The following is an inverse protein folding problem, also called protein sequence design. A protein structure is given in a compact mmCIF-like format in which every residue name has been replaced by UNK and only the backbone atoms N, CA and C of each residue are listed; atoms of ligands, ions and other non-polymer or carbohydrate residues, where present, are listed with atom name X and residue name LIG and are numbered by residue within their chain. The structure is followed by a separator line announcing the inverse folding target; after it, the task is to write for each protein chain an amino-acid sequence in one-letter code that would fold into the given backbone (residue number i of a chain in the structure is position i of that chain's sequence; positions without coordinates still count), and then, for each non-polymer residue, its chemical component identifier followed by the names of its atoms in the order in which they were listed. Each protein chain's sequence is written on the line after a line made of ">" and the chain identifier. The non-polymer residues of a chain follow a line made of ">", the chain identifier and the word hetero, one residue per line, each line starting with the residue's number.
data_IF_063101138251
#
_entry.id   IF_063101138251
#
_cell.length_a   1.000
_cell.length_b   1.000
_cell.length_c   1.000
_cell.angle_alpha   90.00
_cell.angle_beta   90.00
_cell.angle_gamma   90.00
#
_symmetry.space_group_name_H-M   'P 1'
#
loop_
_entity.id
_entity.type
_entity.pdbx_description
1 polymer ?
#
# COMPACT_ATOMS: atom_id res chain seq x y z
N UNK A 1 33.54 41.65 -15.20
CA UNK A 1 33.61 40.15 -16.29
C UNK A 1 31.86 39.73 -15.74
N UNK A 2 31.23 39.12 -16.67
CA UNK A 2 30.60 38.00 -17.00
C UNK A 2 29.47 37.43 -15.33
N UNK A 3 28.86 37.68 -15.35
CA UNK A 3 27.09 36.54 -16.29
C UNK A 3 27.44 35.14 -16.01
N UNK A 4 26.69 34.52 -14.77
CA UNK A 4 25.62 34.24 -14.79
C UNK A 4 24.40 33.89 -13.64
N UNK A 5 23.27 34.43 -13.87
CA UNK A 5 22.00 34.30 -13.09
C UNK A 5 21.85 32.83 -13.84
N UNK A 6 20.98 31.89 -13.10
CA UNK A 6 19.69 31.30 -13.34
C UNK A 6 19.71 30.41 -12.05
N UNK A 7 18.31 30.48 -11.39
CA UNK A 7 16.88 29.27 -10.65
C UNK A 7 16.37 30.15 -10.23
N UNK A 8 16.23 31.30 -9.52
CA UNK A 8 15.19 32.00 -8.94
C UNK A 8 14.18 32.68 -9.62
N UNK A 9 14.39 33.21 -11.03
CA UNK A 9 13.09 33.27 -11.79
C UNK A 9 12.13 32.85 -12.54
N UNK A 10 11.54 32.14 -11.39
CA UNK A 10 9.89 31.11 -12.57
C UNK A 10 8.78 31.53 -11.64
N UNK A 11 8.62 32.79 -10.91
CA UNK A 11 7.05 33.28 -10.17
C UNK A 11 7.36 34.43 -10.47
N UNK A 12 7.90 35.58 -11.48
CA UNK A 12 7.31 36.89 -11.82
C UNK A 12 6.73 36.70 -13.02
N UNK A 13 6.66 35.66 -13.58
CA UNK A 13 5.83 35.58 -15.22
C UNK A 13 4.38 35.77 -15.46
N UNK A 14 2.90 36.13 -14.12
CA UNK A 14 2.13 36.14 -14.51
C UNK A 14 1.15 37.39 -13.76
N UNK A 15 2.31 38.32 -13.80
CA UNK A 15 1.94 39.71 -12.70
C UNK A 15 2.07 40.61 -13.53
N UNK A 16 2.36 40.94 -14.69
CA UNK A 16 2.31 41.45 -15.95
C UNK A 16 1.33 41.79 -16.95
N UNK A 17 0.39 41.18 -16.40
CA UNK A 17 -0.97 41.01 -17.17
C UNK A 17 -1.75 42.47 -16.90
N UNK A 18 -1.94 42.99 -15.21
CA UNK A 18 -2.64 43.64 -14.73
C UNK A 18 -1.75 45.24 -14.95
N UNK A 19 -1.08 46.10 -15.41
CA UNK A 19 -0.36 46.80 -15.47
C UNK A 19 -0.18 47.65 -16.74
N UNK A 20 -1.22 47.86 -17.55
CA UNK A 20 -1.10 48.99 -18.23
C UNK A 20 -2.68 48.91 -18.86
N UNK A 21 -2.90 49.88 -18.17
CA UNK A 21 -4.30 50.92 -18.92
C UNK A 21 -4.07 51.91 -18.80
N UNK A 22 -3.93 52.35 -18.93
CA UNK A 22 -4.33 54.43 -18.86
C UNK A 22 -5.05 54.64 -19.76
N UNK A 23 -6.54 54.98 -19.07
CA UNK A 23 -7.34 55.38 -19.32
C UNK A 23 -7.90 56.59 -18.92
N UNK A 24 -7.72 58.09 -18.99
CA UNK A 24 -7.73 59.21 -18.40
C UNK A 24 -9.70 58.95 -18.47
N UNK A 25 -9.72 59.57 -17.04
CA UNK A 25 -10.83 60.21 -17.27
C UNK A 25 -11.30 60.83 -16.10
N UNK A 26 -11.88 62.09 -15.74
CA UNK A 26 -11.52 63.65 -14.35
C UNK A 26 -12.06 62.75 -13.49
N UNK A 27 -11.52 63.11 -12.34
CA UNK A 27 -12.29 63.00 -11.20
C UNK A 27 -13.59 63.71 -11.25
N UNK A 28 -14.53 63.35 -10.85
CA UNK A 28 -16.33 63.95 -9.75
C UNK A 28 -15.58 62.97 -8.97
N UNK A 29 -15.59 63.70 -7.77
CA UNK A 29 -15.46 63.31 -6.11
C UNK A 29 -17.20 62.43 -5.61
N UNK A 30 -16.60 61.45 -4.72
CA UNK A 30 -17.48 61.17 -3.77
C UNK A 30 -16.51 60.15 -3.13
N UNK A 31 -16.56 59.89 -2.11
CA UNK A 31 -15.92 59.19 -0.69
C UNK A 31 -17.14 58.75 -0.14
N UNK A 32 -17.67 57.19 -0.41
CA UNK A 32 -18.21 56.66 0.67
C UNK A 32 -17.51 55.59 1.94
N UNK A 33 -16.70 55.84 2.62
CA UNK A 33 -16.16 54.69 3.64
C UNK A 33 -17.72 54.54 4.49
N UNK A 34 -18.36 52.97 3.92
CA UNK A 34 -19.13 52.52 4.85
C UNK A 34 -18.53 52.22 6.21
N UNK A 35 -18.55 52.89 7.43
CA UNK A 35 -18.53 52.65 8.43
C UNK A 35 -20.08 52.59 9.18
N UNK A 36 -20.77 51.31 9.19
CA UNK A 36 -22.01 50.88 9.89
C UNK A 36 -21.36 50.79 11.40
N UNK A 37 -21.29 52.73 12.03
CA UNK A 37 -21.41 52.83 13.42
C UNK A 37 -22.86 52.88 13.32
N UNK A 38 -24.08 52.35 13.98
CA UNK A 38 -25.35 52.11 14.59
C UNK A 38 -25.46 53.46 15.41
N UNK A 39 -25.32 54.70 14.50
CA UNK A 39 -25.62 55.99 15.23
C UNK A 39 -27.04 56.45 14.80
N UNK A 40 -27.69 56.48 16.00
CA UNK A 40 -28.95 57.05 15.60
C UNK A 40 -29.07 58.51 15.02
N UNK A 41 -29.76 58.63 13.57
CA UNK A 41 -29.72 59.69 12.46
C UNK A 41 -31.31 59.81 12.96
N UNK A 42 -32.04 60.28 13.97
CA UNK A 42 -33.58 60.52 13.76
C UNK A 42 -33.71 62.45 13.25
N UNK A 43 -33.28 62.60 12.06
CA UNK A 43 -33.59 63.55 11.55
C UNK A 43 -34.10 64.28 10.50
N UNK A 44 -34.71 62.46 9.38
CA UNK A 44 -35.31 63.69 8.30
C UNK A 44 -36.82 62.22 8.56
N UNK A 45 -38.18 63.37 9.01
CA UNK A 45 -39.18 62.70 8.37
C UNK A 45 -39.35 61.92 7.07
N UNK A 46 -40.38 61.40 6.62
CA UNK A 46 -40.37 61.05 5.01
C UNK A 46 -41.33 61.47 4.72
N UNK A 47 -40.28 62.00 3.77
CA UNK A 47 -40.81 63.30 2.82
C UNK A 47 -41.35 62.17 1.48
N UNK A 48 -42.41 62.32 1.56
CA UNK A 48 -43.26 61.24 0.64
C UNK A 48 -43.41 61.03 -0.94
N UNK A 49 -42.33 60.44 -1.10
CA UNK A 49 -41.82 60.09 -2.28
C UNK A 49 -42.08 59.08 -2.62
N UNK A 50 -43.33 58.73 -2.57
CA UNK A 50 -44.71 57.41 -2.85
C UNK A 50 -45.60 58.28 -4.14
N UNK A 51 -45.15 59.62 -4.27
CA UNK A 51 -46.33 60.24 -5.22
C UNK A 51 -45.37 60.89 -6.41
N UNK A 52 -44.32 60.97 -6.28
CA UNK A 52 -43.43 60.86 -7.84
C UNK A 52 -43.09 60.27 -8.68
N UNK A 53 -43.97 60.53 -10.11
CA UNK A 53 -44.03 59.85 -10.97
C UNK A 53 -42.85 59.22 -11.50
N UNK A 54 -41.67 59.96 -11.47
CA UNK A 54 -40.31 59.24 -12.16
C UNK A 54 -39.53 58.44 -10.75
N UNK A 55 -40.01 58.58 -9.40
CA UNK A 55 -39.64 57.82 -8.60
C UNK A 55 -40.58 56.41 -8.53
N UNK A 56 -41.84 56.47 -9.04
CA UNK A 56 -42.40 55.25 -9.23
C UNK A 56 -42.11 54.32 -10.21
N UNK A 57 -41.90 54.70 -11.41
CA UNK A 57 -41.21 53.83 -12.69
C UNK A 57 -39.90 53.85 -12.13
N UNK A 58 -39.03 54.41 -11.36
CA UNK A 58 -37.93 53.62 -11.44
C UNK A 58 -37.31 52.48 -10.49
N UNK A 59 -38.98 52.59 -9.48
CA UNK A 59 -39.34 51.59 -8.06
C UNK A 59 -39.71 50.60 -9.15
N UNK A 60 -40.87 50.80 -10.30
CA UNK A 60 -41.29 49.64 -11.02
C UNK A 60 -40.47 48.82 -11.70
N UNK A 61 -39.51 49.88 -12.19
CA UNK A 61 -38.25 48.97 -13.17
C UNK A 61 -37.29 48.16 -12.35
N UNK A 62 -36.82 48.66 -10.79
CA UNK A 62 -36.10 47.81 -9.94
C UNK A 62 -36.91 46.78 -9.30
N UNK A 63 -38.34 46.55 -9.27
CA UNK A 63 -38.63 45.62 -8.40
C UNK A 63 -38.99 44.51 -10.06
N UNK A 64 -39.30 45.07 -10.81
CA UNK A 64 -39.29 43.67 -12.23
C UNK A 64 -38.11 43.16 -12.37
N UNK A 65 -36.97 43.71 -12.22
CA UNK A 65 -35.72 43.40 -12.48
C UNK A 65 -35.26 42.85 -11.01
N UNK A 66 -35.74 42.73 -10.17
CA UNK A 66 -35.44 42.07 -9.06
C UNK A 66 -36.19 40.79 -8.90
N UNK A 67 -37.81 41.01 -9.42
CA UNK A 67 -38.42 39.44 -9.62
C UNK A 67 -37.77 38.68 -10.47
N UNK A 68 -36.89 39.10 -11.73
CA UNK A 68 -36.73 38.13 -12.26
C UNK A 68 -35.27 37.52 -12.02
N UNK A 69 -34.41 38.07 -11.24
CA UNK A 69 -33.22 37.90 -10.65
C UNK A 69 -33.38 36.87 -9.66
N UNK A 70 -35.05 37.13 -8.50
CA UNK A 70 -35.25 36.11 -7.65
C UNK A 70 -35.73 34.86 -8.68
N UNK A 71 -36.46 34.45 -10.08
CA UNK A 71 -37.20 33.59 -10.27
C UNK A 71 -35.73 32.47 -11.09
N UNK A 72 -34.58 33.75 -12.03
CA UNK A 72 -33.34 32.89 -12.26
C UNK A 72 -32.59 32.20 -11.00
N UNK A 73 -32.64 32.31 -9.89
CA UNK A 73 -31.89 32.25 -8.65
C UNK A 73 -32.29 31.20 -7.78
N UNK A 74 -33.59 30.87 -7.82
CA UNK A 74 -34.64 29.71 -7.72
C UNK A 74 -34.78 28.77 -8.29
N UNK A 75 -34.84 28.67 -9.53
CA UNK A 75 -33.96 27.72 -11.04
C UNK A 75 -32.86 27.39 -10.85
N UNK A 76 -31.98 28.08 -10.87
CA UNK A 76 -30.67 27.60 -10.30
C UNK A 76 -30.68 26.91 -9.01
N UNK A 77 -31.32 27.17 -8.15
CA UNK A 77 -31.10 26.81 -6.84
C UNK A 77 -31.67 25.04 -7.09
N UNK A 78 -32.67 25.10 -7.58
CA UNK A 78 -33.60 23.90 -7.54
C UNK A 78 -33.07 23.20 -8.20
N UNK A 79 -31.83 22.90 -10.03
CA UNK A 79 -31.05 22.71 -9.94
C UNK A 79 -29.84 22.16 -9.54
N UNK A 80 -29.26 23.26 -8.55
CA UNK A 80 -28.10 22.26 -7.67
C UNK A 80 -28.42 21.18 -6.32
N UNK A 81 -30.30 22.14 -6.03
CA UNK A 81 -30.16 20.84 -4.78
C UNK A 81 -30.57 19.56 -5.35
N UNK A 82 -30.71 19.65 -6.53
CA UNK A 82 -31.38 17.74 -6.84
C UNK A 82 -30.42 17.35 -7.30
N UNK A 83 -29.14 18.24 -7.84
CA UNK A 83 -27.65 17.30 -8.04
C UNK A 83 -27.13 16.81 -6.79
N UNK A 84 -27.17 17.49 -5.84
CA UNK A 84 -26.81 17.50 -4.06
C UNK A 84 -27.44 15.66 -3.98
N UNK A 85 -28.80 16.35 -4.27
CA UNK A 85 -29.44 15.02 -3.48
C UNK A 85 -29.60 13.70 -4.07
N UNK A 86 -28.68 13.82 -5.11
CA UNK A 86 -28.59 12.49 -5.83
C UNK A 86 -27.16 12.16 -5.80
N UNK A 87 -26.53 13.05 -5.92
CA UNK A 87 -24.95 12.45 -5.31
C UNK A 87 -24.67 11.93 -4.02
N UNK A 88 -25.96 12.26 -2.88
CA UNK A 88 -26.01 11.64 -1.34
C UNK A 88 -26.51 10.84 -2.02
N UNK A 89 -27.60 10.50 -2.62
CA UNK A 89 -28.05 8.98 -2.94
C UNK A 89 -27.41 8.12 -3.30
N UNK A 90 -26.82 8.40 -4.01
CA UNK A 90 -25.47 7.63 -4.85
C UNK A 90 -24.68 7.44 -3.62
N UNK A 91 -23.77 7.84 -3.17
CA UNK A 91 -22.81 7.77 -1.65
C UNK A 91 -23.87 6.81 -0.83
N UNK A 92 -24.90 7.27 -0.67
CA UNK A 92 -25.22 6.37 0.48
C UNK A 92 -25.44 5.06 0.27
N UNK A 93 -25.83 4.90 -1.27
CA UNK A 93 -26.09 3.25 -1.90
C UNK A 93 -24.38 2.82 -1.64
N UNK A 94 -23.48 3.07 -1.50
CA UNK A 94 -21.99 2.70 -2.02
C UNK A 94 -21.85 2.60 -0.33
N UNK A 95 -22.01 3.22 0.35
CA UNK A 95 -22.13 3.41 2.05
C UNK A 95 -22.80 1.78 2.56
N UNK A 96 -23.73 1.62 1.50
CA UNK A 96 -24.75 0.48 2.34
C UNK A 96 -24.03 -0.81 1.29
N UNK A 97 -23.99 -0.88 0.54
CA UNK A 97 -23.13 -2.14 -0.51
C UNK A 97 -21.77 -2.18 0.18
N UNK A 98 -21.03 -0.99 0.89
CA UNK A 98 -19.55 -2.10 1.16
C UNK A 98 -20.16 -1.91 2.83
N UNK A 99 -21.49 -1.95 3.45
CA UNK A 99 -20.90 -1.94 4.82
C UNK A 99 -22.13 -3.85 5.16
N UNK A 100 -22.45 -4.15 3.74
CA UNK A 100 -23.15 -5.24 3.19
C UNK A 100 -21.74 -6.34 3.50
N UNK A 101 -21.02 -6.14 1.93
CA UNK A 101 -19.66 -6.88 2.03
C UNK A 101 -19.01 -7.09 3.47
N UNK A 102 -18.68 -5.73 4.15
CA UNK A 102 -18.31 -6.27 5.23
C UNK A 102 -18.82 -6.56 6.21
N UNK A 103 -19.99 -7.06 6.33
CA UNK A 103 -20.59 -7.68 7.12
C UNK A 103 -20.45 -9.72 6.77
N UNK A 104 -20.76 -9.76 5.22
CA UNK A 104 -20.64 -11.31 4.71
C UNK A 104 -19.31 -11.47 4.78
N UNK A 105 -18.11 -10.70 4.83
CA UNK A 105 -16.53 -10.64 4.97
C UNK A 105 -16.64 -11.44 6.49
N UNK A 106 -16.94 -10.63 7.56
CA UNK A 106 -16.99 -10.67 8.97
C UNK A 106 -17.28 -12.42 9.42
N UNK A 107 -18.63 -12.70 8.91
CA UNK A 107 -19.48 -13.68 8.81
C UNK A 107 -19.10 -14.74 8.80
N UNK A 108 -18.29 -14.58 7.95
CA UNK A 108 -17.31 -15.94 6.67
C UNK A 108 -15.82 -16.20 7.89
N UNK A 109 -15.35 -14.76 8.38
CA UNK A 109 -14.00 -15.08 9.14
C UNK A 109 -14.74 -15.96 10.49
N UNK A 110 -15.66 -15.23 11.31
CA UNK A 110 -16.04 -15.84 12.24
C UNK A 110 -16.17 -17.19 12.37
N UNK A 111 -16.95 -17.99 11.00
CA UNK A 111 -16.95 -19.15 10.90
C UNK A 111 -15.83 -19.97 10.72
N UNK A 112 -15.19 -19.28 10.09
CA UNK A 112 -13.07 -20.21 9.98
C UNK A 112 -12.42 -20.28 10.98
N UNK A 113 -13.39 -19.27 12.21
CA UNK A 113 -12.01 -19.30 13.60
C UNK A 113 -13.06 -20.06 14.22
N UNK A 114 -13.92 -20.25 14.64
CA UNK A 114 -15.00 -21.44 14.82
C UNK A 114 -14.34 -23.14 14.66
N UNK A 115 -13.83 -23.08 13.53
CA UNK A 115 -13.24 -24.57 13.39
C UNK A 115 -12.00 -24.63 13.78
N UNK A 116 -11.47 -23.72 14.57
CA UNK A 116 -10.08 -24.04 14.81
C UNK A 116 -10.39 -23.53 16.43
N UNK A 117 -11.37 -24.82 16.85
CA UNK A 117 -11.44 -24.88 18.31
C UNK A 117 -10.17 -25.31 18.98
N UNK A 118 -10.19 -24.40 19.92
CA UNK A 118 -8.98 -24.40 20.99
C UNK A 118 -8.65 -25.34 21.97
N UNK A 119 -8.45 -26.93 21.41
CA UNK A 119 -8.31 -28.25 22.05
C UNK A 119 -6.79 -28.71 22.06
N UNK A 120 -6.19 -28.27 21.20
CA UNK A 120 -4.62 -28.43 20.65
C UNK A 120 -3.50 -27.81 21.65
N UNK A 121 -3.77 -26.92 22.03
CA UNK A 121 -2.57 -26.09 22.90
C UNK A 121 -2.62 -26.23 24.69
N UNK A 122 -1.74 -27.23 24.88
CA UNK A 122 -1.38 -27.39 26.56
C UNK A 122 -1.16 -26.32 26.91
N UNK A 123 -2.08 -25.96 28.72
CA UNK A 123 -1.69 -24.73 29.75
C UNK A 123 -0.41 -25.26 29.89
N UNK A 124 0.18 -24.17 29.56
CA UNK A 124 1.62 -23.66 30.10
C UNK A 124 1.23 -22.60 31.76
N UNK A 125 1.08 -23.16 32.56
CA UNK A 125 1.19 -22.23 33.77
C UNK A 125 2.85 -21.37 33.83
N UNK A 126 2.34 -20.19 33.76
CA UNK A 126 3.17 -19.07 34.02
C UNK A 126 2.34 -17.85 35.08
N UNK A 127 2.66 -17.60 36.47
CA UNK A 127 2.28 -16.56 36.99
C UNK A 127 2.75 -15.58 36.57
N UNK A 128 2.05 -14.55 37.42
CA UNK A 128 2.47 -13.16 37.13
C UNK A 128 2.20 -12.01 35.64
N UNK A 129 1.01 -11.84 35.19
CA UNK A 129 0.76 -10.70 34.90
C UNK A 129 1.53 -9.55 33.76
N UNK A 130 1.14 -10.27 32.62
CA UNK A 130 2.29 -9.43 31.55
C UNK A 130 1.39 -7.70 31.62
N UNK A 131 0.27 -7.53 32.11
CA UNK A 131 0.17 -5.84 32.72
C UNK A 131 1.01 -5.36 33.47
N UNK A 132 2.06 -5.89 34.51
CA UNK A 132 2.67 -5.24 35.24
C UNK A 132 3.98 -4.97 34.68
N UNK A 133 3.90 -5.93 33.77
CA UNK A 133 5.79 -5.74 33.07
C UNK A 133 5.51 -4.49 31.59
N UNK A 134 4.18 -4.15 31.18
CA UNK A 134 4.28 -3.05 30.09
C UNK A 134 3.52 -2.19 30.79
N UNK A 135 3.84 -1.81 32.29
CA UNK A 135 3.53 -0.32 32.59
C UNK A 135 4.99 0.02 33.20
N UNK A 136 5.81 -0.65 33.67
CA UNK A 136 7.04 -0.30 33.78
C UNK A 136 8.02 -0.04 32.31
N UNK A 137 7.95 -0.71 31.57
CA UNK A 137 8.32 -0.75 29.85
C UNK A 137 7.79 0.61 29.31
N UNK A 138 6.58 1.21 29.44
CA UNK A 138 5.84 2.39 29.01
C UNK A 138 6.71 3.66 29.28
N UNK A 139 7.18 3.72 30.63
CA UNK A 139 7.14 5.21 31.67
C UNK A 139 8.62 4.74 31.60
N UNK A 140 9.63 4.26 30.84
CA UNK A 140 10.84 4.15 30.26
C UNK A 140 11.34 5.29 28.89
N UNK A 141 9.99 5.36 28.26
CA UNK A 141 10.24 5.96 27.00
C UNK A 141 9.95 7.32 27.16
N UNK A 142 8.81 7.44 28.05
CA UNK A 142 8.62 8.95 28.71
C UNK A 142 9.73 9.60 29.22
N UNK A 143 10.94 9.13 29.43
CA UNK A 143 12.03 9.74 30.72
C UNK A 143 13.26 10.24 29.74
N UNK A 144 12.72 10.39 28.56
CA UNK A 144 14.24 10.96 27.68
C UNK A 144 13.86 12.28 27.07
N UNK A 145 13.19 13.14 27.81
CA UNK A 145 12.84 14.33 27.57
C UNK A 145 13.31 15.17 28.95
N UNK A 146 14.89 14.90 29.13
CA UNK A 146 14.92 15.62 30.70
C UNK A 146 15.87 15.94 30.26
N UNK A 147 16.50 17.44 29.64
CA UNK A 147 17.80 18.11 29.45
C UNK A 147 17.83 18.45 28.47
N UNK A 148 17.33 20.30 28.00
CA UNK A 148 18.03 20.96 26.54
C UNK A 148 17.51 21.79 26.20
N UNK A 149 17.21 22.72 26.69
CA UNK A 149 16.57 24.13 25.93
C UNK A 149 16.40 24.21 24.40
N UNK A 150 14.96 23.95 23.91
CA UNK A 150 14.87 25.42 23.15
C UNK A 150 15.29 26.01 21.75
N UNK A 151 14.23 26.38 20.96
CA UNK A 151 13.03 26.87 20.86
C UNK A 151 12.13 26.52 19.11
N UNK A 152 10.88 26.34 19.65
CA UNK A 152 9.53 26.67 18.68
C UNK A 152 9.97 26.85 17.16
N UNK A 153 9.49 26.44 16.11
CA UNK A 153 9.13 26.68 15.24
C UNK A 153 8.20 25.21 14.54
N UNK A 154 8.58 23.79 14.53
CA UNK A 154 8.18 22.81 13.73
C UNK A 154 7.53 21.91 14.65
N UNK A 155 5.76 22.44 15.61
CA UNK A 155 5.32 21.79 16.30
C UNK A 155 3.88 21.55 15.58
N UNK A 156 3.70 21.65 14.13
CA UNK A 156 2.72 21.73 13.43
C UNK A 156 3.10 20.59 12.12
N UNK A 157 4.32 20.26 11.91
CA UNK A 157 4.41 19.40 10.79
C UNK A 157 5.09 17.77 11.47
N UNK A 158 5.75 17.90 12.71
CA UNK A 158 6.82 16.86 13.08
C UNK A 158 5.64 15.63 13.74
N UNK A 159 4.56 15.78 14.16
CA UNK A 159 3.57 14.56 14.74
C UNK A 159 3.64 13.51 13.59
N UNK A 160 2.96 14.00 12.31
CA UNK A 160 2.73 13.25 10.89
C UNK A 160 3.97 12.45 10.12
N UNK A 161 5.39 13.26 10.30
CA UNK A 161 6.04 13.03 9.69
C UNK A 161 6.94 11.98 10.37
N UNK A 162 7.14 12.21 11.88
CA UNK A 162 7.52 11.15 12.56
C UNK A 162 6.96 10.16 12.68
N UNK A 163 5.66 9.89 12.37
CA UNK A 163 5.09 8.15 12.47
C UNK A 163 5.22 7.63 11.27
N UNK A 164 4.92 8.48 10.39
CA UNK A 164 4.81 7.65 8.89
C UNK A 164 6.67 7.40 8.21
N UNK A 165 7.84 8.29 8.62
CA UNK A 165 8.80 7.62 8.42
C UNK A 165 9.43 6.79 9.46
N UNK A 166 8.47 6.82 10.43
CA UNK A 166 8.78 5.42 11.83
C UNK A 166 8.20 3.86 11.16
N UNK A 167 6.61 4.11 10.16
CA UNK A 167 6.06 3.46 9.44
C UNK A 167 6.87 2.04 8.56
N UNK A 168 7.85 3.48 7.77
CA UNK A 168 7.91 2.73 6.40
C UNK A 168 8.94 1.34 7.09
N UNK A 169 9.96 1.54 7.50
CA UNK A 169 11.38 0.33 8.00
C UNK A 169 10.22 -0.84 8.40
N UNK A 170 9.24 -0.32 9.53
CA UNK A 170 8.42 -1.78 10.37
C UNK A 170 7.48 -2.42 9.10
N UNK A 171 7.27 -1.62 8.03
CA UNK A 171 6.46 -2.20 7.21
C UNK A 171 7.03 -3.36 5.96
N UNK A 172 8.45 -2.44 5.77
CA UNK A 172 9.42 -3.53 4.69
C UNK A 172 9.59 -4.45 5.68
N UNK A 173 9.71 -4.67 6.74
CA UNK A 173 10.61 -5.93 7.96
C UNK A 173 9.21 -7.02 7.40
N UNK A 174 7.65 -6.11 7.56
CA UNK A 174 7.08 -7.54 8.05
C UNK A 174 6.60 -8.08 6.60
N UNK A 175 6.93 -7.14 5.05
CA UNK A 175 6.87 -7.71 3.58
C UNK A 175 7.76 -8.31 3.77
N UNK A 176 9.25 -8.27 4.47
CA UNK A 176 10.14 -9.50 4.19
C UNK A 176 10.02 -10.87 4.72
N UNK A 177 9.29 -10.48 5.89
CA UNK A 177 8.73 -11.84 6.59
C UNK A 177 7.90 -12.56 6.05
N UNK A 178 7.48 -11.66 5.66
CA UNK A 178 5.71 -12.63 4.75
C UNK A 178 6.61 -12.99 3.55
N UNK A 179 7.34 -12.47 2.39
CA UNK A 179 8.14 -12.76 0.94
C UNK A 179 8.76 -14.23 1.79
N UNK A 180 9.57 -14.00 2.69
CA UNK A 180 10.42 -15.33 2.75
C UNK A 180 9.60 -16.62 3.39
N UNK A 181 8.30 -16.30 4.04
CA UNK A 181 7.23 -17.74 4.37
C UNK A 181 6.65 -18.10 3.02
N UNK A 182 6.75 -17.31 2.49
CA UNK A 182 6.13 -17.64 0.81
C UNK A 182 6.86 -18.50 -0.20
N UNK A 183 8.38 -17.99 0.04
CA UNK A 183 9.71 -18.40 -1.12
C UNK A 183 9.71 -19.63 -0.12
N UNK A 184 9.70 -19.97 1.27
CA UNK A 184 9.95 -21.23 1.72
C UNK A 184 8.80 -22.19 1.25
N UNK A 185 7.80 -21.74 1.14
CA UNK A 185 6.26 -22.67 0.82
C UNK A 185 6.43 -23.05 -0.55
N UNK A 186 6.48 -22.14 -1.50
CA UNK A 186 6.77 -22.26 -2.76
C UNK A 186 8.53 -22.85 -3.18
N UNK A 187 9.49 -23.25 -2.28
CA UNK A 187 10.67 -23.45 -2.74
C UNK A 187 10.26 -25.42 -2.35
N UNK A 188 9.80 -25.46 -1.16
CA UNK A 188 9.54 -26.77 -0.91
C UNK A 188 8.86 -27.60 -1.77
N UNK A 189 7.83 -26.97 -2.61
CA UNK A 189 6.91 -27.73 -3.65
C UNK A 189 7.58 -27.62 -4.51
N UNK A 190 8.27 -27.30 -5.09
CA UNK A 190 9.51 -26.93 -6.55
C UNK A 190 10.19 -27.82 -6.22
N UNK A 191 11.05 -27.71 -5.56
CA UNK A 191 12.10 -28.96 -4.92
C UNK A 191 11.50 -30.44 -5.09
N UNK A 192 10.71 -30.74 -4.13
CA UNK A 192 9.72 -31.60 -4.59
C UNK A 192 9.55 -32.73 -5.52
N UNK A 193 9.42 -31.45 -6.60
CA UNK A 193 8.43 -31.72 -8.16
C UNK A 193 9.89 -31.62 -8.61
N UNK A 194 10.99 -30.93 -8.83
CA UNK A 194 12.20 -31.56 -9.17
C UNK A 194 12.81 -32.47 -8.44
N UNK A 195 12.87 -32.90 -7.60
CA UNK A 195 13.43 -34.67 -7.37
C UNK A 195 12.17 -35.38 -7.57
N UNK A 196 11.06 -35.16 -7.82
CA UNK A 196 9.92 -36.60 -8.55
C UNK A 196 10.89 -36.91 -10.25
N UNK A 197 10.80 -35.50 -10.48
CA UNK A 197 10.92 -35.25 -12.21
C UNK A 197 12.41 -35.92 -12.23
N UNK A 198 13.37 -36.05 -11.53
CA UNK A 198 14.94 -36.78 -11.46
C UNK A 198 14.77 -37.92 -11.35
N UNK A 199 13.77 -38.60 -10.24
CA UNK A 199 13.76 -39.75 -9.85
C UNK A 199 13.56 -40.41 -11.56
N UNK A 200 12.23 -39.78 -11.70
CA UNK A 200 11.58 -40.72 -12.88
C UNK A 200 12.95 -40.26 -14.36
N UNK A 201 13.57 -39.50 -14.99
CA UNK A 201 14.75 -39.80 -15.34
C UNK A 201 15.61 -40.95 -15.04
N UNK A 202 16.42 -41.09 -13.99
CA UNK A 202 16.75 -41.89 -13.72
C UNK A 202 16.80 -43.06 -13.53
N UNK A 203 14.85 -43.44 -13.34
CA UNK A 203 14.63 -44.73 -13.30
C UNK A 203 14.37 -45.38 -14.59
N UNK A 204 14.20 -44.36 -15.63
CA UNK A 204 14.09 -44.99 -17.05
C UNK A 204 15.58 -45.15 -17.42
N UNK A 205 16.35 -44.40 -17.15
CA UNK A 205 17.58 -44.68 -17.35
C UNK A 205 18.34 -45.46 -17.03
N UNK A 206 18.22 -46.53 -15.84
CA UNK A 206 18.43 -47.73 -15.19
C UNK A 206 17.14 -48.68 -15.81
N UNK A 207 16.39 -48.74 -16.62
CA UNK A 207 15.52 -49.28 -17.15
C UNK A 207 14.53 -50.09 -16.06
N UNK A 208 14.48 -49.77 -15.43
CA UNK A 208 13.63 -49.86 -14.00
C UNK A 208 12.15 -49.84 -14.08
N UNK A 209 11.73 -48.76 -15.28
CA UNK A 209 10.74 -48.91 -15.78
C UNK A 209 9.95 -50.03 -16.40
N UNK A 210 11.04 -50.85 -17.23
CA UNK A 210 10.58 -51.66 -17.60
C UNK A 210 10.22 -53.02 -16.59
N UNK A 211 11.05 -53.07 -15.89
CA UNK A 211 10.63 -54.03 -15.08
C UNK A 211 9.41 -53.74 -14.17
N UNK A 212 9.12 -52.80 -13.59
CA UNK A 212 7.81 -52.54 -12.62
C UNK A 212 7.18 -51.36 -13.60
N UNK A 213 6.41 -51.32 -14.33
CA UNK A 213 4.98 -50.73 -15.20
C UNK A 213 4.59 -50.18 -14.10
N UNK A 214 4.39 -49.01 -14.49
CA UNK A 214 3.78 -47.97 -13.74
C UNK A 214 4.51 -47.02 -12.13
N UNK A 215 5.77 -47.69 -12.12
CA UNK A 215 6.21 -46.94 -11.04
C UNK A 215 6.66 -45.53 -11.46
N UNK A 216 6.99 -45.11 -12.68
CA UNK A 216 6.94 -43.66 -13.09
C UNK A 216 5.81 -42.85 -12.64
N UNK A 217 4.73 -43.69 -12.72
CA UNK A 217 3.70 -42.81 -12.34
C UNK A 217 2.90 -42.77 -10.80
N UNK A 218 3.25 -43.92 -10.17
CA UNK A 218 3.75 -43.98 -8.47
C UNK A 218 4.40 -42.89 -8.15
N UNK A 219 5.65 -42.92 -8.84
CA UNK A 219 6.38 -41.39 -8.04
C UNK A 219 6.39 -40.17 -8.15
N UNK A 220 5.29 -40.09 -9.81
CA UNK A 220 4.93 -38.67 -9.75
C UNK A 220 3.88 -38.75 -8.90
N UNK A 221 2.84 -39.07 -8.59
CA UNK A 221 2.05 -39.15 -7.31
C UNK A 221 2.17 -39.04 -6.10
N UNK A 222 3.34 -39.66 -5.85
CA UNK A 222 3.87 -39.91 -4.63
C UNK A 222 4.32 -39.00 -3.62
N UNK A 223 4.21 -37.91 -2.19
CA UNK A 223 4.26 -37.20 -2.06
C UNK A 223 5.25 -36.90 -1.49
N UNK A 224 6.75 -37.86 -1.65
CA UNK A 224 8.01 -37.59 -1.94
C UNK A 224 8.51 -38.46 -2.84
N UNK A 225 10.01 -37.66 -3.23
CA UNK A 225 10.79 -38.60 -4.06
C UNK A 225 11.55 -39.70 -3.34
N UNK A 226 11.67 -39.75 -1.93
CA UNK A 226 12.21 -40.76 -1.34
C UNK A 226 11.34 -41.93 -1.04
N UNK A 227 9.87 -42.02 -1.43
CA UNK A 227 9.02 -42.98 -1.90
C UNK A 227 9.99 -43.81 -3.21
N UNK A 228 10.31 -43.64 -3.99
CA UNK A 228 11.53 -44.77 -4.79
C UNK A 228 11.80 -45.80 -3.65
N UNK A 229 12.25 -45.81 -2.59
CA UNK A 229 13.16 -46.94 -1.61
C UNK A 229 12.34 -47.68 -1.24
N UNK A 230 10.90 -47.41 -1.02
CA UNK A 230 10.05 -48.19 -1.02
C UNK A 230 9.93 -49.61 -2.00
N UNK A 231 9.70 -49.52 -3.47
CA UNK A 231 10.37 -50.21 -4.83
C UNK A 231 11.22 -51.20 -4.74
N UNK A 232 12.09 -51.00 -3.40
CA UNK A 232 13.48 -52.10 -3.70
C UNK A 232 12.77 -53.89 -3.80
N UNK A 233 11.73 -54.15 -2.58
CA UNK A 233 11.18 -55.57 -2.68
C UNK A 233 10.82 -55.75 -4.00
N UNK A 234 9.53 -55.05 -4.47
CA UNK A 234 8.99 -55.41 -5.60
C UNK A 234 9.66 -54.97 -7.05
N UNK A 235 11.05 -54.11 -7.02
CA UNK A 235 12.09 -54.40 -8.12
C UNK A 235 12.81 -55.76 -8.21
N UNK A 236 12.96 -56.12 -7.24
CA UNK A 236 13.78 -57.53 -7.34
C UNK A 236 12.79 -58.65 -7.18
N UNK A 237 11.61 -58.65 -6.98
CA UNK A 237 10.79 -59.72 -7.37
C UNK A 237 10.02 -59.77 -9.01
N UNK A 238 9.89 -58.82 -8.95
CA UNK A 238 9.47 -58.23 -10.76
C UNK A 238 10.88 -58.67 -11.81
N UNK A 239 11.99 -58.36 -11.32
CA UNK A 239 13.49 -58.83 -12.07
C UNK A 239 13.50 -60.05 -11.96
N UNK A 240 13.12 -61.10 -10.55
CA UNK A 240 13.34 -62.49 -10.81
C UNK A 240 12.27 -62.83 -11.50
N UNK A 241 11.07 -62.36 -11.86
CA UNK A 241 10.26 -63.28 -12.36
C UNK A 241 10.70 -62.46 -14.38
N UNK A 242 11.02 -61.20 -14.31
CA UNK A 242 11.02 -61.36 -15.96
C UNK A 242 12.48 -61.42 -16.62
N UNK A 243 12.95 -62.06 -15.88
CA UNK A 243 14.86 -62.38 -16.16
C UNK A 243 15.31 -63.73 -15.02
N UNK A 244 14.61 -64.30 -15.44
CA UNK A 244 14.34 -66.03 -14.60
C UNK A 244 14.81 -67.02 -15.86
N UNK A 245 14.76 -68.17 -15.33
CA UNK A 245 16.11 -69.16 -16.01
C UNK A 245 14.60 -69.78 -17.40
N UNK A 246 13.65 -69.85 -17.14
CA UNK A 246 12.44 -70.35 -18.27
C UNK A 246 12.25 -69.10 -19.16
N UNK A 247 13.02 -68.16 -19.73
CA UNK A 247 12.94 -67.15 -20.63
C UNK A 247 11.89 -66.27 -19.94
N UNK A 248 12.37 -65.20 -19.12
CA UNK A 248 11.31 -64.49 -18.76
C UNK A 248 11.25 -63.46 -19.91
N UNK A 249 9.94 -62.68 -19.74
CA UNK A 249 9.65 -61.95 -20.73
C UNK A 249 10.27 -60.82 -21.17
N UNK A 250 11.30 -60.51 -20.42
CA UNK A 250 11.93 -59.05 -20.64
C UNK A 250 13.27 -60.17 -21.71
N UNK A 251 13.45 -59.73 -22.75
CA UNK A 251 14.53 -60.78 -23.56
C UNK A 251 15.90 -60.63 -22.98
N UNK A 252 16.77 -61.62 -22.63
CA UNK A 252 18.44 -62.03 -21.91
C UNK A 252 19.01 -60.77 -22.36
N UNK A 253 19.10 -59.86 -23.47
CA UNK A 253 19.86 -59.02 -23.35
C UNK A 253 19.41 -57.57 -22.90
N UNK A 254 17.63 -57.71 -22.12
CA UNK A 254 17.23 -56.27 -21.57
C UNK A 254 18.34 -56.82 -20.51
N UNK A 255 17.86 -57.94 -19.47
CA UNK A 255 18.09 -58.42 -18.49
C UNK A 255 19.68 -58.24 -18.06
N UNK A 256 20.51 -58.76 -19.36
CA UNK A 256 22.07 -58.38 -18.95
C UNK A 256 22.60 -56.99 -18.52
N UNK A 257 21.54 -56.17 -19.54
CA UNK A 257 21.25 -54.66 -19.52
C UNK A 257 21.33 -54.04 -18.33
N UNK A 258 20.31 -54.71 -17.31
CA UNK A 258 19.48 -53.82 -16.29
C UNK A 258 20.74 -54.70 -14.67
N UNK A 259 20.74 -55.60 -15.00
CA UNK A 259 21.84 -56.45 -14.07
C UNK A 259 23.41 -55.29 -14.27
N UNK A 260 23.96 -55.57 -15.28
CA UNK A 260 25.35 -54.58 -15.53
C UNK A 260 24.91 -52.98 -14.94
N UNK A 261 23.55 -52.71 -15.12
CA UNK A 261 23.42 -50.53 -14.52
C UNK A 261 23.35 -50.69 -13.02
N UNK A 262 22.39 -52.46 -12.55
CA UNK A 262 22.07 -52.35 -11.39
C UNK A 262 23.73 -52.68 -10.68
N UNK A 263 24.69 -53.45 -10.95
CA UNK A 263 25.84 -53.66 -10.46
C UNK A 263 25.75 -55.02 -9.71
N UNK A 264 24.47 -55.60 -10.19
CA UNK A 264 24.39 -57.22 -9.91
C UNK A 264 25.66 -58.35 -11.23
N UNK A 265 25.59 -57.55 -11.92
CA UNK A 265 26.67 -58.65 -13.14
C UNK A 265 28.00 -57.35 -13.09
N UNK A 266 28.89 -58.24 -13.64
CA UNK A 266 29.82 -57.20 -14.18
C UNK A 266 29.47 -56.91 -15.49
N UNK A 267 30.47 -55.99 -16.14
CA UNK A 267 30.61 -56.05 -17.64
C UNK A 267 30.73 -57.01 -18.49
N UNK A 268 31.52 -57.85 -18.14
CA UNK A 268 31.75 -59.11 -18.98
C UNK A 268 30.15 -59.56 -19.01
N UNK A 269 28.88 -59.66 -18.25
CA UNK A 269 28.09 -60.16 -18.13
C UNK A 269 27.67 -61.26 -17.53
N UNK A 270 28.42 -62.10 -17.41
CA UNK A 270 28.49 -63.71 -16.75
C UNK A 270 28.95 -63.66 -15.20
N UNK A 271 29.23 -62.63 -14.83
CA UNK A 271 29.69 -63.24 -13.61
C UNK A 271 28.68 -62.21 -12.35
N UNK A 272 28.49 -62.76 -11.62
CA UNK A 272 27.53 -62.36 -10.57
C UNK A 272 28.44 -61.17 -10.21
N UNK A 273 28.23 -59.94 -9.38
CA UNK A 273 28.82 -59.18 -8.52
C UNK A 273 28.53 -59.12 -7.35
N UNK A 274 27.64 -58.00 -7.01
CA UNK A 274 26.60 -57.93 -5.46
C UNK A 274 25.56 -58.44 -5.47
N UNK A 275 25.21 -59.17 -4.38
CA UNK A 275 23.63 -59.95 -4.08
C UNK A 275 22.87 -58.90 -4.63
N UNK A 276 21.49 -59.17 -5.63
CA UNK A 276 20.13 -58.63 -6.28
C UNK A 276 19.75 -57.25 -4.98
N UNK A 277 19.61 -57.92 -3.62
CA UNK A 277 19.33 -56.86 -2.53
C UNK A 277 20.15 -55.97 -2.64
N UNK A 278 21.39 -55.97 -2.09
CA UNK A 278 22.63 -54.99 -1.33
C UNK A 278 22.37 -54.22 -3.04
N UNK A 279 22.69 -54.55 -4.42
CA UNK A 279 22.83 -53.63 -5.42
C UNK A 279 21.75 -52.68 -5.62
N UNK A 280 20.28 -53.17 -5.60
CA UNK A 280 18.93 -52.36 -5.66
C UNK A 280 19.29 -50.84 -4.74
N UNK A 281 19.25 -51.64 -3.72
CA UNK A 281 19.45 -50.76 -2.61
C UNK A 281 19.93 -50.09 -2.90
N UNK A 282 21.57 -50.05 -3.22
CA UNK A 282 22.37 -49.35 -3.61
C UNK A 282 22.22 -48.17 -4.75
N UNK A 283 21.53 -48.71 -5.61
CA UNK A 283 21.14 -47.80 -6.52
C UNK A 283 20.08 -46.78 -6.31
N UNK A 284 19.20 -47.41 -5.50
CA UNK A 284 18.16 -46.30 -4.95
C UNK A 284 18.62 -45.38 -4.39
N UNK A 285 19.23 -46.04 -2.80
CA UNK A 285 19.72 -44.92 -2.16
C UNK A 285 20.68 -43.56 -3.15
N UNK A 286 21.36 -44.24 -4.23
CA UNK A 286 22.22 -43.49 -4.84
C UNK A 286 20.98 -42.03 -5.76
N UNK A 287 19.80 -42.69 -6.29
CA UNK A 287 19.13 -42.08 -7.27
C UNK A 287 18.14 -41.20 -6.07
N UNK A 288 17.71 -41.12 -4.85
CA UNK A 288 16.96 -40.35 -3.56
C UNK A 288 18.35 -39.53 -3.05
N UNK A 289 19.89 -39.97 -3.11
CA UNK A 289 20.95 -38.60 -2.94
C UNK A 289 20.96 -37.56 -4.05
N UNK A 290 21.00 -37.95 -5.38
CA UNK A 290 21.15 -37.22 -6.42
C UNK A 290 19.54 -35.96 -6.82
N UNK A 291 18.37 -36.52 -6.43
CA UNK A 291 17.20 -36.00 -6.08
C UNK A 291 16.89 -35.64 -5.30
N UNK A 292 17.97 -35.45 -3.76
CA UNK A 292 17.66 -34.71 -2.73
C UNK A 292 19.10 -33.41 -2.94
N UNK A 293 19.66 -33.78 -3.60
CA UNK A 293 20.73 -32.60 -4.35
C UNK A 293 20.21 -31.66 -4.91
N UNK A 294 19.38 -31.92 -6.17
CA UNK A 294 18.58 -31.52 -6.67
C UNK A 294 17.15 -30.95 -6.49
N UNK A 295 16.12 -31.33 -5.45
CA UNK A 295 15.35 -30.73 -4.51
C UNK A 295 16.10 -29.91 -3.77
N UNK A 296 16.77 -29.50 -3.38
CA UNK A 296 17.54 -28.60 -2.63
C UNK A 296 18.25 -27.73 -3.43
N UNK A 297 18.31 -28.01 -4.72
CA UNK A 297 18.71 -26.59 -5.78
C UNK A 297 17.40 -26.35 -6.08
N UNK A 298 16.65 -26.29 -6.49
CA UNK A 298 15.32 -26.28 -7.09
C UNK A 298 14.98 -25.07 -6.11
N UNK A 299 14.33 -25.90 -4.80
CA UNK A 299 14.05 -25.26 -3.38
C UNK A 299 14.70 -23.64 -3.31
N UNK A 300 16.19 -24.06 -3.17
CA UNK A 300 17.10 -22.91 -2.76
C UNK A 300 16.57 -21.38 -4.05
N UNK A 301 16.68 -21.68 -5.50
CA UNK A 301 16.29 -21.32 -6.75
C UNK A 301 14.99 -20.51 -6.44
N UNK A 302 13.82 -21.16 -6.18
CA UNK A 302 12.42 -20.90 -6.59
C UNK A 302 12.75 -20.25 -5.20
N UNK A 303 12.73 -20.32 -3.70
CA UNK A 303 12.71 -19.49 -2.58
C UNK A 303 13.55 -18.08 -3.08
N UNK A 304 14.43 -18.08 -3.48
CA UNK A 304 15.67 -16.82 -3.51
C UNK A 304 14.96 -15.86 -4.39
N UNK A 305 14.21 -16.83 -5.74
CA UNK A 305 14.15 -15.69 -6.87
C UNK A 305 12.40 -15.42 -6.57
N UNK A 306 11.18 -15.97 -5.79
CA UNK A 306 10.33 -15.13 -5.20
C UNK A 306 9.87 -14.32 -4.47
N UNK A 307 11.11 -14.65 -2.99
CA UNK A 307 11.41 -13.94 -2.06
C UNK A 307 11.76 -12.18 -2.48
N UNK A 308 12.76 -12.26 -3.53
CA UNK A 308 12.91 -11.37 -4.18
C UNK A 308 11.99 -10.66 -5.04
N UNK A 309 11.61 -11.03 -5.42
CA UNK A 309 10.10 -10.68 -6.41
C UNK A 309 9.08 -9.81 -5.70
N UNK A 310 8.81 -10.85 -4.36
CA UNK A 310 8.12 -10.19 -3.37
C UNK A 310 8.04 -9.31 -2.69
N UNK A 311 9.67 -8.95 -2.38
CA UNK A 311 10.60 -8.35 -1.78
C UNK A 311 10.12 -6.76 -2.73
N UNK A 312 10.74 -7.36 -3.82
CA UNK A 312 10.75 -6.03 -4.83
C UNK A 312 8.96 -4.88 -5.26
N UNK A 313 8.18 -6.08 -5.14
CA UNK A 313 6.78 -5.68 -5.17
C UNK A 313 6.52 -4.92 -4.20
N UNK A 314 6.47 -5.55 -3.12
CA UNK A 314 6.04 -4.73 -1.66
C UNK A 314 6.79 -3.47 -1.16
N UNK A 315 8.41 -3.29 -1.58
CA UNK A 315 8.86 -2.01 -1.79
C UNK A 315 8.56 -1.34 -2.76
N UNK A 316 8.09 -1.57 -3.58
CA UNK A 316 7.82 -0.43 -4.59
C UNK A 316 6.40 -0.03 -4.13
N UNK A 317 5.21 -1.00 -3.44
CA UNK A 317 3.77 -0.23 -3.17
C UNK A 317 4.18 0.43 -2.02
N UNK A 318 4.66 0.07 -1.18
CA UNK A 318 5.36 0.91 0.89
C UNK A 318 6.00 2.15 -0.05
N UNK A 319 6.82 2.10 -0.88
CA UNK A 319 7.26 3.35 -1.42
C UNK A 319 6.28 4.76 -2.13
N UNK A 320 5.60 3.95 -2.82
CA UNK A 320 4.38 4.82 -3.72
C UNK A 320 3.46 5.41 -2.72
N UNK A 321 2.94 4.32 -1.68
CA UNK A 321 2.07 4.93 -0.39
C UNK A 321 3.28 5.95 0.56
N UNK A 322 4.32 5.61 0.69
CA UNK A 322 5.05 6.97 1.62
C UNK A 322 5.00 8.13 0.73
N UNK A 323 5.17 8.06 -0.54
CA UNK A 323 5.15 9.27 -1.74
C UNK A 323 4.09 10.11 -1.59
N UNK A 324 2.73 9.32 -1.56
CA UNK A 324 1.25 9.88 -1.61
C UNK A 324 0.99 10.69 -0.32
N UNK A 325 1.66 9.93 0.43
CA UNK A 325 1.40 10.58 2.06
C UNK A 325 2.52 12.17 1.96
N UNK A 326 3.62 11.71 1.78
CA UNK A 326 4.78 13.09 1.59
C UNK A 326 4.19 14.22 0.60
N UNK A 327 3.82 13.89 -0.32
CA UNK A 327 3.06 14.36 -0.70
C UNK A 327 1.33 15.51 -0.61
N UNK A 328 1.06 14.38 0.30
CA UNK A 328 -0.51 15.06 1.32
C UNK A 328 0.10 16.17 1.83
N UNK A 329 1.31 15.46 3.08
CA UNK A 329 1.61 16.75 4.17
C UNK A 329 2.45 17.71 3.13
N UNK A 330 3.05 17.91 2.79
CA UNK A 330 3.49 19.31 1.75
C UNK A 330 2.64 20.33 1.49
N UNK A 331 1.54 19.27 0.72
CA UNK A 331 0.39 20.05 -0.02
C UNK A 331 -0.12 20.74 1.48
N UNK A 332 -0.69 20.37 2.34
CA UNK A 332 -0.85 20.80 3.38
C UNK A 332 -0.09 21.73 4.02
N UNK A 333 1.46 21.77 3.64
CA UNK A 333 2.25 22.59 4.82
C UNK A 333 2.11 23.93 3.79
N UNK A 334 2.24 23.74 2.64
CA UNK A 334 2.19 24.83 1.52
C UNK A 334 0.77 25.75 2.04
N UNK A 335 -0.58 25.11 2.17
CA UNK A 335 -1.70 25.87 2.58
C UNK A 335 -1.99 26.41 3.04
N UNK A 336 -1.04 26.33 4.55
CA UNK A 336 -0.56 26.41 6.13
C UNK A 336 -0.05 28.23 5.30
N UNK A 337 1.07 28.03 4.93
CA UNK A 337 2.02 28.91 4.66
C UNK A 337 1.16 30.01 3.79
N UNK A 338 0.36 29.69 2.70
CA UNK A 338 -0.58 30.55 2.48
C UNK A 338 -1.11 31.35 3.27
N UNK A 339 -2.29 31.12 4.47
CA UNK A 339 -2.74 31.63 5.06
C UNK A 339 -2.42 32.51 5.65
N UNK A 340 -0.86 31.87 6.64
CA UNK A 340 -0.12 32.45 7.28
C UNK A 340 0.17 33.84 6.65
N UNK A 341 0.81 33.98 5.61
CA UNK A 341 0.88 35.12 4.79
C UNK A 341 -0.11 36.52 4.15
N UNK A 342 -1.04 35.65 4.05
CA UNK A 342 -2.25 36.35 3.86
C UNK A 342 -2.76 37.56 5.34
N UNK A 343 -2.52 36.32 5.80
CA UNK A 343 -2.87 37.04 7.40
C UNK A 343 -2.38 38.50 8.05
N UNK A 344 -0.93 37.78 7.23
CA UNK A 344 0.63 39.34 7.38
C UNK A 344 0.29 39.96 6.66
N UNK A 345 -0.46 40.13 5.69
CA UNK A 345 -0.45 41.21 4.48
C UNK A 345 -1.83 42.09 4.90
N UNK A 346 -2.70 41.61 5.65
CA UNK A 346 -4.17 41.83 6.23
C UNK A 346 -3.32 42.58 7.21
N UNK A 347 -2.94 42.18 8.20
CA UNK A 347 -2.48 42.74 9.59
C UNK A 347 -1.30 44.20 8.95
N UNK A 348 -0.41 43.61 8.05
CA UNK A 348 -0.05 45.20 8.09
C UNK A 348 -0.76 45.85 7.03
N UNK A 349 -1.48 46.02 6.38
CA UNK A 349 -2.33 47.12 6.08
C UNK A 349 -3.06 47.67 7.00
N UNK A 350 -3.65 47.10 7.54
CA UNK A 350 -4.66 47.30 8.96
C UNK A 350 -3.75 48.16 10.00
N UNK A 351 -2.38 47.77 10.25
CA UNK A 351 -1.44 48.66 11.18
C UNK A 351 -1.06 49.64 10.29
N UNK A 352 -0.64 49.73 9.06
CA UNK A 352 -0.44 51.06 8.22
C UNK A 352 -1.23 51.93 8.33
N UNK A 353 -2.81 51.59 8.35
CA UNK A 353 -3.78 52.51 8.47
C UNK A 353 -4.17 53.01 9.71
N UNK A 354 -3.78 52.47 10.70
CA UNK A 354 -3.94 52.67 11.94
C UNK A 354 -3.03 53.74 12.36
N UNK A 355 -1.68 53.77 12.30
CA UNK A 355 -0.96 54.93 12.35
C UNK A 355 -1.22 56.13 11.52
N UNK A 356 -1.51 55.83 10.18
CA UNK A 356 -2.03 56.69 9.64
C UNK A 356 -3.04 57.95 10.31
N UNK A 357 -3.93 57.28 10.57
CA UNK A 357 -5.21 57.94 11.62
C UNK A 357 -5.00 58.55 12.66
N UNK A 358 -3.75 58.02 13.29
CA UNK A 358 -2.89 58.97 14.68
C UNK A 358 -2.25 59.64 14.48
N UNK A 359 -1.14 59.74 13.09
CA UNK A 359 -1.00 60.81 12.94
C UNK A 359 -1.79 62.06 12.29
N UNK A 360 -2.53 62.00 11.64
CA UNK A 360 -3.48 62.80 11.50
C UNK A 360 -4.23 62.58 12.71
N UNK A 361 -4.83 62.42 13.66
CA UNK A 361 -5.37 63.08 15.12
C UNK A 361 -4.60 64.12 15.46
N UNK A 362 -3.48 63.65 16.02
CA UNK A 362 -2.26 64.40 16.11
C UNK A 362 -1.81 65.66 15.87
N UNK A 363 -2.12 66.18 14.35
CA UNK A 363 -1.89 67.08 13.59
C UNK A 363 -3.63 68.38 13.60
N UNK A 364 -4.50 67.60 14.30
CA UNK A 364 -5.45 68.03 14.57
C UNK A 364 -6.08 68.83 15.87
N UNK A 365 -5.43 68.23 17.02
CA UNK A 365 -5.03 68.24 17.98
C UNK A 365 -4.42 69.62 18.22
N UNK A 366 -3.16 69.43 17.62
CA UNK A 366 -2.37 70.97 17.61
C UNK A 366 -2.79 71.97 17.12
N UNK A 367 -3.60 72.15 15.78
CA UNK A 367 -4.31 73.22 15.27
C UNK A 367 -5.47 73.78 16.15
N UNK A 368 -5.68 73.15 17.18
CA UNK A 368 -6.82 73.55 17.71
C UNK A 368 -6.24 74.29 19.51
N UNK A 369 -5.14 73.93 19.51
CA UNK A 369 -4.33 74.79 21.24
C UNK A 369 -3.77 75.55 20.22
N UNK A 370 -3.96 76.30 19.11
CA UNK A 370 -3.18 77.50 19.11
C UNK A 370 -4.32 78.27 18.47
#
# INVERSE_FOLDING_TARGET
>A
MKVHYINISLFALPLNILVYNQRNHNNTTLNTQTKRSLCECELFEPANYDNDPQMKEVMDNFNKQTQQRFHEYDERMKTTRQKCKEQCDEDIQKIILKDKLEKELMDKFATLHTDIQSDAIPTCICEKSVADKMEKGCLRCGGVLGGGIAPSVGLLGGIGEAAISAWKPVALAAAKKAAIAAGIEAGEAAGIEAGKKLVIQLLQHFHIDKLVSGICEKISSARHYNEVLNFVEIIIERRNAMCGADGGTLGKDMCTKIGIKLGTLKPDGINPNLPDRDAVTKVLNGIAGKAKTNAEAAEAAKNSTLTAEITEQQTAAINATYTSWQIAITASVIAILIIVLIMVIIYLILRYRRKKKMKKKLQYIKLLEE
#
